data_IF_445360575018
#
_entry.id   IF_445360575018
#
_cell.length_a   1.000
_cell.length_b   1.000
_cell.length_c   1.000
_cell.angle_alpha   90.00
_cell.angle_beta   90.00
_cell.angle_gamma   90.00
#
_symmetry.space_group_name_H-M   'P 1'
#
loop_
_entity.id
_entity.type
_entity.pdbx_description
1 polymer ?
#
# COMPACT_ATOMS: atom_id res chain seq x y z
N UNK A 1 -9.90 3.78 14.35
CA UNK A 1 -11.00 3.93 13.91
C UNK A 1 -10.38 4.36 12.50
N UNK A 2 -10.84 4.19 11.06
CA UNK A 2 -10.62 5.32 10.17
C UNK A 2 -11.33 6.58 9.69
N UNK A 3 -10.84 7.48 9.22
CA UNK A 3 -11.21 8.83 9.56
C UNK A 3 -12.04 8.42 8.63
N UNK A 4 -13.05 9.87 8.30
CA UNK A 4 -14.30 9.65 7.57
C UNK A 4 -13.68 9.76 6.03
N UNK A 5 -12.45 10.23 5.68
CA UNK A 5 -12.43 10.69 4.22
C UNK A 5 -11.20 9.32 3.85
N UNK A 6 -11.08 8.39 4.49
CA UNK A 6 -10.50 7.25 3.93
C UNK A 6 -11.27 5.88 4.02
N UNK A 7 -12.27 6.03 4.59
CA UNK A 7 -13.82 5.09 4.48
C UNK A 7 -14.55 5.69 3.15
N UNK A 8 -13.96 7.11 2.83
CA UNK A 8 -15.01 7.40 1.39
C UNK A 8 -14.26 7.18 0.02
N UNK A 9 -13.06 7.42 -0.02
CA UNK A 9 -12.28 6.72 -0.81
C UNK A 9 -12.44 5.50 -0.88
N UNK A 10 -12.08 4.67 0.15
CA UNK A 10 -12.17 3.18 0.19
C UNK A 10 -13.34 2.54 -0.67
N UNK A 11 -14.00 3.06 -0.21
CA UNK A 11 -15.79 2.73 -0.99
C UNK A 11 -16.03 3.17 -2.07
N UNK A 12 -15.19 3.60 -2.62
CA UNK A 12 -15.35 3.85 -4.29
C UNK A 12 -14.00 2.92 -4.98
N UNK A 13 -13.33 2.36 -3.97
CA UNK A 13 -12.70 1.25 -4.61
C UNK A 13 -12.75 -0.07 -5.17
N UNK A 14 -13.54 -0.61 -6.51
CA UNK A 14 -14.11 -1.57 -6.78
C UNK A 14 -13.37 -2.99 -5.85
N UNK A 15 -14.69 -3.39 -5.57
CA UNK A 15 -14.55 -5.20 -4.80
C UNK A 15 -13.99 -5.84 -6.10
N UNK A 16 -13.23 -6.70 -5.26
CA UNK A 16 -12.95 -7.99 -6.16
C UNK A 16 -13.61 -9.10 -5.83
N UNK A 17 -13.93 -9.81 -6.91
CA UNK A 17 -14.55 -11.19 -6.78
C UNK A 17 -13.81 -12.97 -6.72
N UNK A 18 -12.72 -12.77 -7.65
CA UNK A 18 -12.04 -13.98 -7.87
C UNK A 18 -11.24 -14.39 -6.38
N UNK A 19 -11.24 -15.45 -5.82
CA UNK A 19 -11.29 -15.85 -4.64
C UNK A 19 -9.46 -16.93 -4.88
N UNK A 20 -8.33 -16.23 -5.67
CA UNK A 20 -7.23 -16.87 -6.59
C UNK A 20 -6.06 -16.31 -5.91
N UNK A 21 -4.84 -16.86 -5.97
CA UNK A 21 -3.52 -16.91 -5.18
C UNK A 21 -2.99 -16.58 -6.66
N UNK A 22 -1.32 -17.04 -6.58
CA UNK A 22 -0.42 -16.92 -7.43
C UNK A 22 -0.39 -18.50 -8.09
N UNK A 23 -0.91 -19.09 -7.16
CA UNK A 23 -0.74 -21.08 -7.84
C UNK A 23 -1.99 -21.28 -8.97
N UNK A 24 -2.91 -20.78 -9.33
CA UNK A 24 -4.29 -20.95 -9.44
C UNK A 24 -4.28 -20.52 -11.06
N UNK A 25 -2.85 -20.33 -12.00
CA UNK A 25 -3.00 -20.09 -12.81
C UNK A 25 -4.20 -19.16 -13.51
N UNK A 26 -4.97 -19.98 -14.17
CA UNK A 26 -5.84 -18.82 -15.40
C UNK A 26 -6.80 -18.01 -14.28
N UNK A 27 -7.05 -18.30 -13.01
CA UNK A 27 -7.73 -17.84 -12.35
C UNK A 27 -7.06 -16.69 -11.26
N UNK A 28 -5.97 -17.20 -11.25
CA UNK A 28 -5.14 -15.90 -11.03
C UNK A 28 -4.50 -14.84 -12.03
N UNK A 29 -4.89 -15.00 -13.19
CA UNK A 29 -4.58 -13.79 -14.30
C UNK A 29 -5.67 -13.55 -14.32
N UNK A 30 -7.15 -13.71 -13.83
CA UNK A 30 -8.27 -13.16 -13.97
C UNK A 30 -8.53 -12.51 -12.28
N UNK A 31 -8.04 -12.89 -11.43
CA UNK A 31 -7.69 -12.28 -10.33
C UNK A 31 -7.09 -10.97 -10.19
N UNK A 32 -5.62 -11.25 -11.02
CA UNK A 32 -4.63 -10.06 -11.87
C UNK A 32 -5.72 -8.73 -12.26
N UNK A 33 -6.66 -9.17 -13.31
CA UNK A 33 -7.31 -7.95 -14.07
C UNK A 33 -8.13 -7.24 -13.08
N UNK A 34 -8.50 -7.87 -12.08
CA UNK A 34 -9.78 -7.47 -11.04
C UNK A 34 -8.92 -6.63 -10.16
N UNK A 35 -7.47 -6.45 -9.36
CA UNK A 35 -6.43 -5.57 -8.87
C UNK A 35 -6.22 -4.54 -10.15
N UNK A 36 -5.88 -5.31 -11.16
CA UNK A 36 -5.39 -3.84 -11.89
C UNK A 36 -6.49 -3.15 -11.93
N UNK A 37 -7.80 -3.25 -12.43
CA UNK A 37 -8.68 -2.36 -12.24
C UNK A 37 -9.07 -1.51 -11.00
N UNK A 38 -9.26 -1.97 -10.16
CA UNK A 38 -9.23 -1.25 -8.84
C UNK A 38 -8.17 -0.62 -8.56
N UNK A 39 -6.28 -0.78 -9.05
CA UNK A 39 -5.70 -0.25 -8.48
C UNK A 39 -5.62 1.23 -9.65
N UNK A 40 -5.86 0.99 -10.67
CA UNK A 40 -6.68 2.48 -12.01
C UNK A 40 -7.53 2.95 -11.13
N UNK A 41 -8.71 2.59 -10.84
CA UNK A 41 -9.85 3.31 -10.14
C UNK A 41 -9.53 4.28 -9.13
N UNK A 42 -8.33 3.47 -8.07
CA UNK A 42 -8.06 4.16 -7.06
C UNK A 42 -7.33 5.46 -7.03
N UNK A 43 -6.38 5.28 -8.44
CA UNK A 43 -5.43 6.31 -8.95
C UNK A 43 -5.78 7.32 -9.17
N UNK A 44 -7.15 7.12 -10.30
CA UNK A 44 -7.97 8.42 -10.86
C UNK A 44 -8.59 9.02 -9.98
N UNK A 45 -9.41 8.31 -8.99
CA UNK A 45 -9.90 9.02 -7.97
C UNK A 45 -9.08 10.05 -7.08
N UNK A 46 -7.93 9.31 -6.50
CA UNK A 46 -6.92 10.00 -5.91
C UNK A 46 -6.61 11.45 -7.35
N UNK A 47 -6.20 11.34 -7.83
CA UNK A 47 -5.89 12.70 -8.85
C UNK A 47 -7.22 13.32 -8.95
N UNK A 48 -8.62 12.76 -8.94
CA UNK A 48 -9.33 13.82 -9.15
C UNK A 48 -9.56 14.72 -8.22
N UNK A 49 -9.11 14.23 -6.69
CA UNK A 49 -9.23 14.24 -5.66
C UNK A 49 -8.16 15.39 -5.08
N UNK A 50 -6.54 15.65 -6.05
CA UNK A 50 -5.54 16.21 -5.85
C UNK A 50 -4.55 15.18 -5.07
N UNK A 51 -5.15 14.24 -4.89
CA UNK A 51 -4.39 13.11 -3.83
C UNK A 51 -3.62 12.19 -4.02
N UNK A 52 -2.96 12.81 -5.73
CA UNK A 52 -2.29 11.49 -5.87
C UNK A 52 -1.09 11.05 -5.10
N UNK A 53 -0.88 9.68 -4.57
CA UNK A 53 0.26 9.61 -3.37
C UNK A 53 1.59 8.01 -3.48
N UNK A 54 0.91 7.49 -4.93
CA UNK A 54 1.89 6.51 -5.18
C UNK A 54 1.89 6.00 -6.92
N UNK A 55 2.28 4.89 -7.15
CA UNK A 55 2.73 4.33 -8.26
C UNK A 55 3.07 2.89 -7.88
N UNK A 56 2.51 1.81 -8.04
CA UNK A 56 2.72 0.52 -8.19
C UNK A 56 2.80 -0.51 -9.68
N UNK A 57 3.81 -0.83 -9.56
CA UNK A 57 4.16 -1.95 -11.03
C UNK A 57 4.14 -3.41 -10.52
N UNK A 58 4.05 -4.04 -11.30
CA UNK A 58 4.42 -5.78 -11.04
C UNK A 58 5.41 -6.74 -12.15
N UNK A 59 6.07 -7.09 -11.72
CA UNK A 59 6.42 -8.29 -13.15
C UNK A 59 5.39 -8.75 -14.15
N UNK A 60 5.91 -9.58 -15.18
CA UNK A 60 4.80 -10.24 -15.98
C UNK A 60 3.88 -11.54 -15.35
N UNK A 61 4.66 -11.83 -14.49
CA UNK A 61 3.56 -12.60 -13.66
C UNK A 61 2.60 -12.09 -12.24
N UNK A 62 2.70 -10.97 -11.91
CA UNK A 62 1.85 -9.95 -10.59
C UNK A 62 2.34 -10.74 -9.58
N UNK A 63 3.35 -11.45 -9.42
CA UNK A 63 3.61 -12.06 -7.88
C UNK A 63 4.75 -11.27 -7.60
N UNK A 64 5.31 -9.89 -7.93
CA UNK A 64 6.38 -9.19 -6.96
C UNK A 64 6.15 -7.75 -7.78
N UNK A 65 5.59 -7.21 -6.61
CA UNK A 65 5.09 -5.76 -7.18
C UNK A 65 6.42 -4.60 -6.64
N UNK A 66 6.39 -3.57 -7.01
CA UNK A 66 7.32 -2.30 -6.82
C UNK A 66 6.83 -1.08 -7.25
N UNK A 67 7.35 -0.17 -6.65
CA UNK A 67 6.48 1.28 -7.03
C UNK A 67 7.44 2.62 -6.13
N UNK A 68 6.50 3.72 -6.32
CA UNK A 68 7.03 4.28 -5.21
C UNK A 68 6.01 4.70 -4.92
N UNK A 69 5.76 5.02 -3.49
CA UNK A 69 4.98 6.20 -2.90
C UNK A 69 5.27 7.31 -2.14
N UNK A 70 4.34 8.42 -1.88
CA UNK A 70 5.36 9.92 -1.55
C UNK A 70 3.87 10.23 -0.63
N UNK A 71 4.34 11.24 0.58
CA UNK A 71 3.95 11.30 1.82
C UNK A 71 4.16 13.35 1.43
N UNK A 72 3.08 14.70 1.46
CA UNK A 72 3.70 15.41 1.65
C UNK A 72 3.22 15.85 2.88
N UNK A 73 4.26 16.89 3.78
CA UNK A 73 4.17 17.31 4.97
C UNK A 73 5.15 18.62 4.73
N UNK A 74 4.69 19.46 4.95
CA UNK A 74 5.02 21.24 5.57
C UNK A 74 5.30 21.63 4.20
N UNK A 75 4.51 21.25 2.97
CA UNK A 75 4.61 21.56 1.49
C UNK A 75 5.71 20.85 1.01
N UNK A 76 6.57 19.75 1.31
CA UNK A 76 7.65 19.24 1.04
C UNK A 76 7.31 17.57 0.91
N UNK A 77 7.71 17.25 -0.65
CA UNK A 77 7.27 16.03 -0.99
C UNK A 77 8.37 14.53 -0.71
N UNK A 78 8.08 13.65 0.48
CA UNK A 78 9.02 12.83 0.76
C UNK A 78 8.54 11.68 -0.04
N UNK A 79 9.36 11.24 -1.18
CA UNK A 79 9.10 9.68 -1.81
C UNK A 79 9.91 8.80 -1.74
N UNK A 80 9.44 7.55 -1.20
CA UNK A 80 10.10 6.50 -1.10
C UNK A 80 9.65 5.81 -2.12
N UNK A 81 10.67 4.19 -2.76
CA UNK A 81 10.78 3.12 -2.81
C UNK A 81 10.24 2.19 -1.81
N UNK A 82 9.22 1.47 -2.88
CA UNK A 82 8.65 0.38 -1.91
C UNK A 82 8.73 -0.78 -3.18
N UNK A 83 7.91 -2.13 -2.84
CA UNK A 83 7.94 -3.15 -2.59
C UNK A 83 7.59 -4.45 -2.07
N UNK A 84 6.76 -5.45 -2.47
CA UNK A 84 6.58 -6.48 -1.91
C UNK A 84 5.82 -7.91 -2.78
N UNK A 85 6.24 -9.01 -2.51
CA UNK A 85 5.66 -10.11 -2.90
C UNK A 85 4.02 -10.63 -2.86
N UNK A 86 4.14 -11.20 -3.44
CA UNK A 86 2.40 -12.06 -3.27
C UNK A 86 2.19 -13.56 -2.43
N UNK A 87 1.87 -13.17 -1.49
CA UNK A 87 1.95 -14.70 -0.64
C UNK A 87 1.51 -15.54 -1.11
N UNK A 88 1.99 -17.27 -1.60
CA UNK A 88 1.17 -17.82 -1.69
C UNK A 88 -0.17 -18.20 -1.35
N UNK A 89 -0.33 -17.77 -0.11
CA UNK A 89 -2.30 -17.66 -0.03
C UNK A 89 -2.80 -16.59 -0.23
N UNK A 90 -2.56 -15.63 -0.50
CA UNK A 90 -3.34 -14.40 -1.22
C UNK A 90 -4.12 -14.90 -1.46
N UNK A 91 -5.73 -14.57 -1.95
CA UNK A 91 -6.21 -12.82 -1.23
C UNK A 91 -6.08 -13.22 0.47
N UNK A 92 -6.63 -14.43 0.77
CA UNK A 92 -6.39 -14.98 2.43
C UNK A 92 -5.21 -13.86 3.11
N UNK A 93 -4.06 -14.18 3.15
CA UNK A 93 -3.15 -13.25 3.09
C UNK A 93 -2.62 -12.29 2.71
N UNK A 94 -2.39 -11.01 3.43
CA UNK A 94 -2.46 -9.46 2.71
C UNK A 94 -0.70 -9.68 2.32
N UNK A 95 -0.35 -9.07 1.48
CA UNK A 95 1.46 -8.42 1.16
C UNK A 95 1.62 -7.90 2.34
N UNK A 96 2.95 -7.96 2.78
CA UNK A 96 3.66 -7.44 3.15
C UNK A 96 4.29 -6.63 2.86
N UNK A 97 3.76 -4.90 2.52
CA UNK A 97 4.92 -4.46 2.08
C UNK A 97 6.05 -3.80 2.85
N UNK A 98 6.88 -3.51 1.55
CA UNK A 98 8.11 -2.76 2.54
C UNK A 98 8.88 -1.61 1.89
N UNK A 99 9.17 -0.80 3.41
CA UNK A 99 10.28 0.58 2.59
C UNK A 99 11.58 0.17 2.87
N UNK A 100 12.35 -0.62 2.51
CA UNK A 100 14.25 -0.71 2.57
C UNK A 100 14.19 0.95 2.87
N UNK A 101 14.50 1.83 2.23
CA UNK A 101 15.36 2.83 2.66
C UNK A 101 14.43 3.61 4.03
N UNK A 102 13.30 3.14 4.83
CA UNK A 102 13.01 2.87 6.57
C UNK A 102 13.67 2.05 7.31
N UNK A 103 14.37 1.00 7.20
CA UNK A 103 14.54 -0.15 7.57
C UNK A 103 15.53 0.73 8.92
N UNK A 104 15.38 0.07 10.11
CA UNK A 104 15.80 0.59 11.47
C UNK A 104 15.61 2.03 11.84
N UNK A 105 15.19 2.87 11.04
CA UNK A 105 14.40 4.50 11.50
C UNK A 105 12.89 4.36 12.41
N UNK A 106 11.98 3.28 12.22
CA UNK A 106 10.98 3.59 13.06
C UNK A 106 10.68 2.00 14.02
N UNK A 107 10.43 2.36 15.07
CA UNK A 107 10.31 1.11 15.66
C UNK A 107 8.76 0.15 15.62
N UNK A 108 8.36 1.21 14.30
CA UNK A 108 6.92 0.08 13.64
C UNK A 108 6.99 -0.09 11.94
N UNK A 109 8.44 -1.20 12.12
CA UNK A 109 8.81 -2.20 11.28
C UNK A 109 9.20 -3.18 11.64
N UNK A 110 9.52 -4.33 10.88
CA UNK A 110 10.03 -5.68 11.03
C UNK A 110 11.20 -5.31 10.01
N UNK A 111 12.14 -6.17 10.59
CA UNK A 111 13.80 -6.61 9.69
C UNK A 111 13.61 -6.33 8.41
N UNK A 112 14.35 -5.84 7.67
CA UNK A 112 13.63 -5.74 5.85
C UNK A 112 13.18 -4.77 5.71
N UNK A 113 12.86 -3.69 6.09
CA UNK A 113 12.05 -2.90 5.70
C UNK A 113 10.18 -2.81 5.52
N UNK A 114 9.81 -4.13 6.44
CA UNK A 114 8.73 -4.26 6.09
C UNK A 114 7.73 -3.63 7.23
N UNK A 115 6.63 -2.80 7.05
CA UNK A 115 5.88 -2.16 7.52
C UNK A 115 4.96 -3.34 8.95
N UNK A 116 5.17 -2.66 9.74
CA UNK A 116 4.35 -2.73 10.98
C UNK A 116 2.80 -2.31 10.68
N UNK A 117 1.85 -3.30 10.22
CA UNK A 117 0.43 -3.10 10.03
C UNK A 117 0.12 -2.65 11.68
N UNK A 118 -0.86 -2.03 11.94
CA UNK A 118 -2.05 -2.25 13.22
C UNK A 118 -2.73 -3.40 13.05
N UNK A 119 -2.38 -3.46 14.92
CA UNK A 119 -3.20 -4.60 15.08
C UNK A 119 -5.14 -4.78 14.24
N UNK A 120 -5.32 -3.98 13.94
CA UNK A 120 -7.00 -3.60 13.61
C UNK A 120 -6.86 -3.91 12.02
N UNK A 121 -5.70 -4.33 11.07
CA UNK A 121 -5.72 -4.06 9.92
C UNK A 121 -6.18 -5.91 9.88
N UNK A 122 -5.38 -7.07 10.33
CA UNK A 122 -5.03 -7.88 9.95
C UNK A 122 -6.68 -8.55 10.16
N UNK A 123 -7.68 -8.37 11.48
CA UNK A 123 -8.81 -8.59 11.49
C UNK A 123 -9.86 -8.05 10.10
N UNK A 124 -9.73 -6.84 10.08
CA UNK A 124 -10.19 -6.11 8.97
C UNK A 124 -9.78 -6.13 7.36
N UNK A 125 -8.52 -7.08 6.88
CA UNK A 125 -8.57 -8.00 6.18
C UNK A 125 -9.27 -9.06 6.13
N UNK A 126 -9.33 -9.97 6.98
CA UNK A 126 -9.43 -11.58 6.94
C UNK A 126 -11.28 -11.34 6.68
N UNK A 127 -11.88 -10.16 7.66
CA UNK A 127 -13.40 -10.25 7.07
C UNK A 127 -13.70 -9.82 6.01
N UNK A 128 -12.87 -9.53 4.87
CA UNK A 128 -13.22 -8.64 3.47
C UNK A 128 -12.50 -9.76 2.73
N UNK A 129 -12.36 -10.81 2.72
CA UNK A 129 -11.37 -11.51 1.61
C UNK A 129 -12.51 -11.97 1.27
N UNK A 130 -12.85 -12.33 -0.14
CA UNK A 130 -11.64 -12.06 -1.05
C UNK A 130 -11.79 -10.75 -2.17
N UNK A 131 -12.58 -9.88 -1.62
CA UNK A 131 -13.41 -8.66 -1.82
C UNK A 131 -12.17 -7.44 -1.55
N UNK A 132 -11.03 -7.41 -0.92
CA UNK A 132 -9.85 -6.50 -0.73
C UNK A 132 -9.24 -6.82 -1.50
N UNK A 133 -8.48 -6.30 -2.04
CA UNK A 133 -7.06 -6.45 -3.29
C UNK A 133 -5.78 -5.32 -2.64
N UNK A 134 -4.89 -5.34 -3.61
CA UNK A 134 -3.68 -4.30 -3.47
C UNK A 134 -4.51 -2.41 -3.66
N UNK A 135 -5.35 -2.68 -3.67
CA UNK A 135 -6.25 -1.15 -3.78
C UNK A 135 -6.11 -0.47 -2.14
N UNK A 136 -7.14 -1.85 -1.80
CA UNK A 136 -7.04 -1.56 -0.34
C UNK A 136 -6.30 -1.96 0.57
N UNK A 137 -5.04 -2.78 0.22
CA UNK A 137 -4.03 -2.54 0.94
C UNK A 137 -2.91 -1.39 1.03
N UNK A 138 -3.17 -0.31 -0.18
CA UNK A 138 -2.75 0.76 -0.33
C UNK A 138 -3.55 1.68 0.70
N UNK A 139 -4.98 2.21 0.60
CA UNK A 139 -5.47 2.65 0.78
C UNK A 139 -5.69 2.59 2.44
N UNK A 140 -5.82 1.34 2.99
CA UNK A 140 -6.02 0.75 4.53
C UNK A 140 -4.83 0.47 5.66
N UNK A 141 -3.54 0.16 4.83
CA UNK A 141 -2.65 -0.19 5.44
C UNK A 141 -1.83 0.84 5.22
N UNK A 142 -1.15 1.33 3.74
CA UNK A 142 0.42 1.77 3.82
C UNK A 142 0.03 3.28 4.18
N UNK A 143 -0.87 3.54 3.68
CA UNK A 143 -1.81 5.15 3.98
C UNK A 143 -1.93 5.46 4.85
N UNK A 144 -2.74 5.10 6.25
CA UNK A 144 -2.21 5.16 7.75
C UNK A 144 -1.06 5.24 8.18
N UNK A 145 -0.59 4.37 7.55
CA UNK A 145 1.04 4.16 7.93
C UNK A 145 2.05 5.18 7.86
N UNK A 146 2.02 5.68 6.66
CA UNK A 146 2.36 7.08 5.84
C UNK A 146 1.86 8.20 6.90
N UNK A 147 1.16 8.47 7.05
CA UNK A 147 0.15 9.39 7.79
C UNK A 147 0.79 9.71 9.55
N UNK A 148 1.33 8.36 10.05
CA UNK A 148 1.97 8.36 11.44
C UNK A 148 3.41 8.61 11.33
N UNK A 149 4.40 7.48 10.85
CA UNK A 149 5.14 7.24 10.77
C UNK A 149 6.10 8.56 9.90
N UNK A 150 5.76 9.18 8.60
CA UNK A 150 6.78 10.07 8.42
C UNK A 150 6.54 11.45 8.75
N UNK A 151 5.60 11.89 9.40
CA UNK A 151 5.81 13.11 10.19
C UNK A 151 6.74 12.69 11.73
N UNK A 152 6.93 11.80 12.18
CA UNK A 152 7.80 11.19 13.51
C UNK A 152 9.19 11.21 13.09
N UNK A 153 9.35 10.51 11.44
CA UNK A 153 10.79 10.46 11.28
C UNK A 153 11.43 11.79 10.69
N UNK A 154 10.55 12.49 10.24
CA UNK A 154 10.86 14.14 10.08
C UNK A 154 10.80 14.75 11.06
N UNK A 155 10.12 14.57 12.40
CA UNK A 155 10.24 15.18 13.26
C UNK A 155 11.74 14.90 14.26
N UNK A 156 12.31 13.78 14.06
CA UNK A 156 13.08 13.08 14.68
C UNK A 156 14.56 13.22 14.00
N UNK A 157 14.55 13.72 12.95
CA UNK A 157 15.73 13.84 11.73
C UNK A 157 15.99 13.04 10.94
N UNK A 158 15.32 11.86 11.33
CA UNK A 158 15.77 10.35 10.49
C UNK A 158 15.73 10.27 8.70
N UNK A 159 14.67 11.39 8.39
CA UNK A 159 14.64 11.67 6.95
C UNK A 159 14.79 12.57 6.98
N UNK A 160 15.41 13.10 5.89
CA UNK A 160 15.66 14.84 4.98
C UNK A 160 14.66 14.65 3.68
N UNK A 161 14.86 15.93 3.61
CA UNK A 161 14.00 16.18 1.97
C UNK A 161 15.13 16.39 0.81
N UNK A 162 15.03 15.64 -0.32
CA UNK A 162 16.08 15.15 -1.25
C UNK A 162 17.00 16.77 -1.48
N UNK A 163 16.23 17.92 -1.70
CA UNK A 163 16.40 19.00 -1.43
C UNK A 163 17.64 19.86 -0.30
N UNK A 164 17.33 19.36 0.87
CA UNK A 164 17.81 19.68 1.75
C UNK A 164 19.69 19.10 1.70
N UNK A 165 19.76 18.30 0.38
CA UNK A 165 20.95 17.98 0.42
C UNK A 165 21.64 18.59 -0.42
N UNK A 166 21.60 19.83 -1.09
CA UNK A 166 22.30 20.51 -2.02
C UNK A 166 22.80 21.36 -1.78
#
# INVERSE_FOLDING_TARGET
>A
MADEATRKAVSEIPLLKTNSGPRDKELWVQRLREEYLALIKYVENNKAADNDWFRLESNKEGTRWFGKCWYIHELLKYEFDMEFDIPVTYPATAPEVAIPELDGKTAKMYRGGKICLTDHFKPLWARNVPKFGLAHLMALGLGPWLAVEIPDLIAKGLIQHKDQNS
#
